data_IF_591976398431
#
_entry.id   IF_591976398431
#
_cell.length_a   1.000
_cell.length_b   1.000
_cell.length_c   1.000
_cell.angle_alpha   90.00
_cell.angle_beta   90.00
_cell.angle_gamma   90.00
#
_symmetry.space_group_name_H-M   'P 1'
#
loop_
_entity.id
_entity.type
_entity.pdbx_description
1 polymer ?
#
# COMPACT_ATOMS: atom_id res chain seq x y z
N UNK A 1 -3.85 -9.48 23.34
CA UNK A 1 -2.85 -8.74 22.45
C UNK A 1 -2.91 -9.85 20.54
N UNK A 2 -2.79 -8.70 19.48
CA UNK A 2 -3.25 -9.54 17.86
C UNK A 2 -1.23 -9.86 17.98
N UNK A 3 -1.27 -11.12 17.88
CA UNK A 3 -0.04 -11.57 17.66
C UNK A 3 0.50 -12.03 16.11
N UNK A 4 1.51 -12.15 15.44
CA UNK A 4 1.95 -11.97 14.21
C UNK A 4 1.07 -11.09 13.23
N UNK A 5 0.83 -9.71 13.68
CA UNK A 5 0.69 -8.63 13.27
C UNK A 5 1.73 -8.42 11.49
N UNK A 6 0.83 -8.60 10.45
CA UNK A 6 0.69 -8.81 9.16
C UNK A 6 0.11 -7.28 9.04
N UNK A 7 0.99 -6.56 7.60
CA UNK A 7 0.35 -5.76 6.94
C UNK A 7 0.12 -4.07 7.94
N UNK A 8 0.76 -2.49 7.21
CA UNK A 8 -0.18 -1.53 8.13
C UNK A 8 -1.87 -1.03 8.07
N UNK A 9 -2.14 -0.15 8.78
CA UNK A 9 -3.12 0.32 8.74
C UNK A 9 -3.54 1.68 7.52
N UNK A 10 -2.47 2.32 8.04
CA UNK A 10 -2.34 3.60 6.85
C UNK A 10 -3.28 4.58 7.36
N UNK A 11 -3.95 4.45 8.66
CA UNK A 11 -4.90 5.32 8.98
C UNK A 11 -6.20 5.18 7.87
N UNK A 12 -6.27 3.95 7.36
CA UNK A 12 -7.20 3.88 6.47
C UNK A 12 -8.51 2.39 6.56
N UNK A 13 -9.45 2.15 6.04
CA UNK A 13 -10.31 1.17 6.04
C UNK A 13 -9.84 -0.03 5.19
N UNK A 14 -10.26 -1.06 5.38
CA UNK A 14 -9.96 -2.14 4.26
C UNK A 14 -9.70 -1.51 3.23
N UNK A 15 -11.16 -1.28 2.83
CA UNK A 15 -11.93 -0.71 0.66
C UNK A 15 -10.90 0.09 0.29
N UNK A 16 -10.37 1.61 1.16
CA UNK A 16 -9.90 2.10 1.02
C UNK A 16 -8.51 2.04 0.79
N UNK A 17 -8.41 0.77 2.06
CA UNK A 17 -6.27 0.33 1.45
C UNK A 17 -6.20 -0.11 0.20
N UNK A 18 -7.48 -1.15 -0.37
CA UNK A 18 -7.32 -2.06 -1.51
C UNK A 18 -7.85 -1.11 -2.86
N UNK A 19 -8.24 -0.11 -2.75
CA UNK A 19 -8.57 1.13 -4.28
C UNK A 19 -6.89 1.61 -4.45
N UNK A 20 -6.78 2.41 -2.89
CA UNK A 20 -5.21 3.16 -3.11
C UNK A 20 -4.10 2.03 -3.71
N UNK A 21 -3.92 0.75 -2.79
CA UNK A 21 -2.89 0.00 -4.05
C UNK A 21 -3.17 -0.34 -5.05
N UNK A 22 -4.59 -0.57 -5.44
CA UNK A 22 -4.73 -0.64 -6.95
C UNK A 22 -4.42 0.41 -7.72
N UNK A 23 -4.49 1.60 -7.44
CA UNK A 23 -4.17 2.81 -8.14
C UNK A 23 -2.54 2.77 -8.21
N UNK A 24 -1.82 2.66 -6.86
CA UNK A 24 -0.46 2.72 -7.11
C UNK A 24 0.33 1.94 -7.66
N UNK A 25 -0.45 0.57 -7.83
CA UNK A 25 0.32 -0.67 -8.63
C UNK A 25 0.01 -0.09 -10.40
N UNK A 26 -0.83 0.27 -11.05
CA UNK A 26 -1.67 0.75 -11.96
C UNK A 26 -0.44 1.69 -12.27
N UNK A 27 -0.32 2.69 -11.71
CA UNK A 27 1.04 4.23 -11.90
C UNK A 27 2.03 3.57 -11.81
N UNK A 28 2.89 2.56 -11.01
CA UNK A 28 3.76 2.21 -11.01
C UNK A 28 3.72 1.09 -12.20
N UNK A 29 3.01 0.44 -13.28
CA UNK A 29 3.29 0.04 -14.31
C UNK A 29 3.11 0.89 -15.51
N UNK A 30 2.51 1.77 -15.05
CA UNK A 30 2.31 3.04 -16.68
C UNK A 30 3.53 4.00 -16.42
N UNK A 31 4.20 4.55 -15.01
CA UNK A 31 5.27 5.07 -14.78
C UNK A 31 6.58 4.86 -14.59
N UNK A 32 6.85 3.40 -14.37
CA UNK A 32 7.71 2.48 -14.34
C UNK A 32 8.64 3.17 -12.65
N UNK A 33 8.26 3.98 -11.70
CA UNK A 33 8.66 4.78 -10.88
C UNK A 33 7.59 5.58 -10.53
N UNK A 34 7.45 4.99 -8.96
CA UNK A 34 6.30 6.77 -8.08
C UNK A 34 7.05 6.52 -7.09
N UNK A 35 6.77 7.97 -6.57
CA UNK A 35 7.03 8.68 -5.52
C UNK A 35 5.86 8.60 -4.60
N UNK A 36 6.44 7.86 -3.01
CA UNK A 36 5.39 7.68 -2.40
C UNK A 36 6.12 7.82 -1.14
N UNK A 37 5.71 6.90 0.21
CA UNK A 37 5.74 7.22 1.89
C UNK A 37 6.81 5.86 2.03
N UNK A 38 7.69 6.26 2.73
CA UNK A 38 8.34 4.48 2.74
C UNK A 38 7.35 3.36 3.59
N UNK A 39 6.25 3.91 4.44
CA UNK A 39 5.43 2.56 4.71
C UNK A 39 4.49 2.26 3.45
N UNK A 40 4.05 3.00 2.80
CA UNK A 40 3.00 2.69 1.25
C UNK A 40 3.96 1.59 0.57
N UNK A 41 4.95 2.04 0.43
CA UNK A 41 6.08 1.57 -0.72
C UNK A 41 6.28 -0.14 -0.13
N UNK A 42 6.54 0.22 1.47
CA UNK A 42 6.96 -1.20 1.85
C UNK A 42 5.51 -2.58 1.71
N UNK A 43 4.63 -1.55 1.76
CA UNK A 43 3.14 -2.41 1.61
C UNK A 43 2.66 -2.75 0.66
N UNK A 44 2.99 -1.81 -0.41
CA UNK A 44 2.87 -2.21 -1.83
C UNK A 44 3.20 -3.22 -2.59
N UNK A 45 4.51 -3.33 -1.86
CA UNK A 45 5.48 -4.31 -2.55
C UNK A 45 5.42 -5.68 -1.43
N UNK A 46 4.34 -5.95 -0.82
CA UNK A 46 4.13 -7.26 0.21
C UNK A 46 3.79 -7.80 -0.60
#
# INVERSE_FOLDING_TARGET
MRHRKSGRQLNRNSSHRQAMFRNMAGSLVRHEIIKTTLPKAKELRR
#
